data_IF_681066746140
#
_entry.id   IF_681066746140
#
_cell.length_a   1.000
_cell.length_b   1.000
_cell.length_c   1.000
_cell.angle_alpha   90.00
_cell.angle_beta   90.00
_cell.angle_gamma   90.00
#
_symmetry.space_group_name_H-M   'P 1'
#
loop_
_entity.id
_entity.type
_entity.pdbx_description
1 polymer ?
#
# COMPACT_ATOMS: atom_id res chain seq x y z
N UNK A 1 -21.49 0.02 45.73
CA UNK A 1 -20.19 -0.59 45.42
C UNK A 1 -20.42 -0.92 44.41
N UNK A 2 -21.07 -2.50 43.92
CA UNK A 2 -21.24 -2.92 42.83
C UNK A 2 -21.45 -2.13 41.10
N UNK A 3 -22.23 -1.12 41.58
CA UNK A 3 -21.94 -0.22 40.28
C UNK A 3 -20.94 0.30 39.57
N UNK A 4 -20.18 1.01 40.45
CA UNK A 4 -18.83 1.30 40.33
C UNK A 4 -17.72 0.16 39.62
N UNK A 5 -17.89 -0.14 39.88
CA UNK A 5 -17.06 -1.51 39.78
C UNK A 5 -16.94 -1.77 38.40
N UNK A 6 -18.52 -1.59 37.62
CA UNK A 6 -18.88 -1.95 36.26
C UNK A 6 -18.28 -0.56 35.15
N UNK A 7 -18.07 0.53 35.66
CA UNK A 7 -17.78 1.76 35.25
C UNK A 7 -16.57 1.82 35.01
N UNK A 8 -15.46 1.41 36.44
CA UNK A 8 -14.10 1.30 36.16
C UNK A 8 -13.45 0.22 35.25
N UNK A 9 -14.19 -1.11 34.83
CA UNK A 9 -14.20 -2.19 33.55
C UNK A 9 -14.34 -1.49 32.53
N UNK A 10 -15.01 -0.81 32.38
CA UNK A 10 -15.50 0.04 31.05
C UNK A 10 -14.13 0.57 30.87
N UNK A 11 -14.06 1.86 31.24
CA UNK A 11 -12.89 2.89 31.36
C UNK A 11 -11.31 1.90 30.85
N UNK A 12 -11.56 0.75 31.43
CA UNK A 12 -9.88 0.30 32.08
C UNK A 12 -9.79 -0.30 29.91
N UNK A 13 -11.04 -0.99 29.70
CA UNK A 13 -11.28 -1.47 28.33
C UNK A 13 -11.09 -0.40 27.31
N UNK A 14 -11.59 0.35 27.53
CA UNK A 14 -10.88 1.48 26.23
C UNK A 14 -9.73 1.89 26.30
N UNK A 15 -8.37 2.02 27.41
CA UNK A 15 -7.18 2.59 27.24
C UNK A 15 -6.33 1.43 26.59
N UNK A 16 -6.62 0.18 25.99
CA UNK A 16 -6.24 -0.50 24.78
C UNK A 16 -5.96 -0.36 23.77
N UNK A 17 -5.52 1.03 23.38
CA UNK A 17 -5.01 1.53 22.08
C UNK A 17 -3.98 0.57 21.74
N UNK A 18 -3.40 -0.02 21.31
CA UNK A 18 -2.10 -0.58 20.72
C UNK A 18 -1.81 0.31 19.76
N UNK A 19 -0.79 1.19 19.87
CA UNK A 19 0.34 1.88 18.69
C UNK A 19 0.08 0.61 17.79
N UNK A 20 0.01 0.78 17.16
CA UNK A 20 0.00 0.16 15.44
C UNK A 20 1.27 0.72 14.74
N UNK A 21 2.73 -0.41 14.80
CA UNK A 21 3.66 -0.13 14.71
C UNK A 21 4.40 -0.21 12.93
N UNK A 22 3.76 0.33 12.35
CA UNK A 22 3.60 0.41 10.99
C UNK A 22 5.13 0.48 10.25
N UNK A 23 5.99 0.96 11.21
CA UNK A 23 7.68 1.14 10.85
C UNK A 23 8.23 -0.18 9.59
N UNK A 24 8.86 0.11 8.70
CA UNK A 24 9.37 -1.31 8.37
C UNK A 24 9.74 -1.68 6.96
N UNK A 25 10.04 -2.37 6.71
CA UNK A 25 10.01 -3.25 5.04
C UNK A 25 8.29 -3.79 4.58
N UNK A 26 8.03 -3.31 3.34
CA UNK A 26 6.50 -3.80 2.86
C UNK A 26 7.19 -4.13 1.06
N UNK A 27 6.70 -5.45 0.81
CA UNK A 27 6.68 -6.09 -0.34
C UNK A 27 5.37 -6.55 -0.77
N UNK A 28 5.60 -5.80 -2.46
CA UNK A 28 4.29 -6.68 -3.10
C UNK A 28 4.32 -8.33 -3.07
N UNK A 29 2.56 -8.93 -2.65
CA UNK A 29 2.71 -9.94 -2.67
C UNK A 29 3.15 -10.67 -3.34
N UNK A 30 2.55 -10.58 -4.95
CA UNK A 30 2.86 -11.24 -6.12
C UNK A 30 3.76 -10.16 -7.22
N UNK A 31 4.47 -10.50 -8.34
CA UNK A 31 4.75 -9.15 -9.18
C UNK A 31 3.18 -8.72 -10.22
N UNK A 32 2.87 -7.41 -9.59
CA UNK A 32 1.82 -7.19 -10.71
C UNK A 32 1.86 -6.93 -12.23
N UNK A 33 0.70 -7.64 -13.10
CA UNK A 33 0.76 -7.91 -14.05
C UNK A 33 2.49 -8.95 -14.78
N UNK A 34 2.65 -9.80 -13.55
CA UNK A 34 3.92 -10.77 -13.69
C UNK A 34 5.64 -10.27 -13.54
N UNK A 35 5.34 -9.14 -13.53
CA UNK A 35 6.86 -8.12 -13.41
C UNK A 35 6.88 -7.12 -13.00
N UNK A 36 6.01 -6.35 -12.30
CA UNK A 36 5.93 -5.31 -11.93
C UNK A 36 6.38 -5.73 -9.71
N UNK A 37 7.22 -5.27 -9.14
CA UNK A 37 7.26 -5.44 -7.71
C UNK A 37 7.44 -4.00 -7.42
N UNK A 38 6.87 -4.11 -6.49
CA UNK A 38 6.56 -3.12 -5.21
C UNK A 38 7.57 -3.24 -3.85
N UNK A 39 8.33 -2.08 -3.38
CA UNK A 39 8.53 -2.11 -2.02
C UNK A 39 8.65 -0.76 -1.19
N UNK A 40 8.17 -0.74 -0.59
CA UNK A 40 7.82 -0.03 0.54
C UNK A 40 8.47 0.33 1.57
N UNK A 41 9.28 1.34 2.32
CA UNK A 41 9.78 1.51 3.60
C UNK A 41 9.74 2.01 4.23
N UNK A 42 8.93 2.16 5.40
CA UNK A 42 8.91 3.49 6.08
C UNK A 42 9.96 3.68 7.50
N UNK A 43 10.01 4.70 7.49
CA UNK A 43 11.04 4.51 8.67
C UNK A 43 10.48 5.33 10.14
N UNK A 44 11.21 5.37 10.95
CA UNK A 44 10.90 6.08 12.53
C UNK A 44 10.34 7.58 12.31
N UNK A 45 11.38 8.14 11.66
CA UNK A 45 11.46 9.71 11.46
C UNK A 45 10.25 9.98 10.55
N UNK A 46 9.23 9.37 10.00
CA UNK A 46 8.30 9.73 8.95
C UNK A 46 8.98 9.77 7.39
N UNK A 47 9.82 9.74 7.15
CA UNK A 47 10.50 9.55 5.85
C UNK A 47 10.15 8.06 5.48
N UNK A 48 10.13 7.99 3.99
CA UNK A 48 9.80 6.83 3.08
C UNK A 48 10.87 7.00 2.19
N UNK A 49 11.11 5.23 1.78
CA UNK A 49 11.19 4.58 0.11
C UNK A 49 10.64 3.98 -0.44
N UNK A 50 10.49 4.32 -1.43
CA UNK A 50 9.21 3.76 -2.46
C UNK A 50 9.99 3.47 -3.45
N UNK A 51 10.15 1.94 -3.85
CA UNK A 51 10.92 1.37 -5.35
C UNK A 51 9.55 0.42 -5.98
N UNK A 52 9.39 0.57 -7.49
CA UNK A 52 8.88 -0.27 -8.49
C UNK A 52 9.60 -0.25 -9.60
N UNK A 53 9.99 -1.85 -9.42
CA UNK A 53 10.88 -2.33 -9.83
C UNK A 53 10.28 -3.38 -10.97
N UNK A 54 10.35 -3.74 -12.49
CA UNK A 54 9.99 -4.57 -13.15
C UNK A 54 11.07 -4.44 -14.41
N UNK A 55 10.88 -5.41 -15.30
CA UNK A 55 11.85 -5.77 -16.65
C UNK A 55 12.49 -4.25 -17.18
N UNK A 56 11.52 -3.41 -17.97
CA UNK A 56 11.84 -2.04 -18.40
C UNK A 56 12.01 -0.84 -17.99
N UNK A 57 11.61 -1.03 -16.30
CA UNK A 57 10.88 -0.01 -15.57
C UNK A 57 11.86 0.22 -14.49
N UNK A 58 12.71 0.89 -13.54
CA UNK A 58 12.54 1.06 -12.32
C UNK A 58 13.00 2.76 -11.50
N UNK A 59 11.89 2.91 -10.94
CA UNK A 59 11.32 3.79 -10.22
C UNK A 59 11.89 3.74 -9.10
N UNK A 60 12.70 4.58 -8.53
CA UNK A 60 13.21 4.80 -7.44
C UNK A 60 12.02 6.31 -6.90
N UNK A 61 11.51 6.56 -5.43
CA UNK A 61 10.79 7.46 -4.96
C UNK A 61 11.12 7.81 -3.65
N UNK A 62 11.42 9.19 -2.94
CA UNK A 62 11.92 9.78 -1.55
C UNK A 62 10.65 10.47 -1.32
N UNK A 63 10.41 10.25 0.05
CA UNK A 63 9.37 11.19 0.73
C UNK A 63 9.07 10.93 2.48
N UNK A 64 7.70 11.52 2.25
CA UNK A 64 7.16 12.03 3.92
C UNK A 64 5.72 10.56 4.06
N UNK A 65 5.42 10.53 4.80
CA UNK A 65 4.15 9.51 5.62
C UNK A 65 3.79 9.90 6.26
N UNK A 66 2.32 10.17 6.37
CA UNK A 66 1.19 10.22 7.13
C UNK A 66 0.60 8.86 7.43
N UNK A 67 0.25 8.67 8.87
CA UNK A 67 -0.49 7.35 9.09
C UNK A 67 -1.16 7.74 9.93
N UNK A 68 -2.78 8.23 9.77
CA UNK A 68 -4.17 8.58 10.03
C UNK A 68 -5.42 7.72 10.11
N UNK A 69 -6.58 7.16 10.99
CA UNK A 69 -7.26 6.32 10.52
C UNK A 69 -7.33 4.87 9.96
N UNK A 70 -5.94 4.30 10.41
CA UNK A 70 -5.76 3.12 9.21
C UNK A 70 -5.55 2.99 7.93
N UNK A 71 -5.34 4.39 7.77
CA UNK A 71 -4.82 5.18 6.07
C UNK A 71 -3.11 5.67 6.58
N UNK A 72 -2.48 5.09 5.21
CA UNK A 72 -1.23 5.54 5.29
C UNK A 72 -1.51 6.40 4.35
N UNK A 73 -0.90 7.62 4.15
CA UNK A 73 -0.61 8.75 3.02
C UNK A 73 0.79 8.82 2.55
N UNK A 74 1.10 8.73 1.68
CA UNK A 74 2.21 8.47 1.14
C UNK A 74 2.61 10.52 0.36
N UNK A 75 3.37 11.17 0.50
CA UNK A 75 3.99 12.14 -0.15
C UNK A 75 5.78 11.82 -0.68
N UNK A 76 5.18 12.16 -2.22
CA UNK A 76 7.26 11.93 -2.70
C UNK A 76 7.84 13.62 -3.21
N UNK A 77 8.65 13.85 -2.85
CA UNK A 77 9.43 14.74 -2.90
C UNK A 77 9.89 14.48 -4.26
N UNK A 78 8.77 15.32 -5.24
CA UNK A 78 8.52 14.88 -7.07
C UNK A 78 9.23 16.57 -7.82
N UNK A 79 10.28 16.03 -8.62
CA UNK A 79 10.69 17.25 -9.37
C UNK A 79 9.50 17.01 -10.63
N UNK A 80 8.85 17.86 -11.06
CA UNK A 80 7.35 17.41 -12.11
C UNK A 80 7.82 16.92 -13.37
N UNK A 81 9.14 16.87 -13.79
CA UNK A 81 9.01 16.61 -15.01
C UNK A 81 9.94 14.56 -15.22
N UNK A 82 9.64 13.95 -14.19
CA UNK A 82 10.46 12.72 -14.87
C UNK A 82 9.88 11.20 -14.92
N UNK A 83 8.65 11.49 -14.54
CA UNK A 83 7.64 10.34 -14.70
C UNK A 83 6.76 10.28 -15.69
N UNK A 84 6.39 11.10 -16.53
CA UNK A 84 5.54 10.95 -17.88
C UNK A 84 6.05 9.44 -18.36
N UNK A 85 6.64 9.23 -18.97
CA UNK A 85 6.71 8.51 -19.91
C UNK A 85 6.84 6.63 -19.03
N UNK A 86 6.86 6.61 -17.57
CA UNK A 86 7.06 5.05 -16.70
C UNK A 86 5.47 4.99 -16.40
N UNK A 87 4.19 6.24 -16.48
CA UNK A 87 2.98 6.07 -15.74
C UNK A 87 2.40 5.15 -17.31
N UNK A 88 2.70 5.45 -18.10
CA UNK A 88 2.20 5.05 -19.33
C UNK A 88 2.29 2.98 -18.88
N UNK A 89 3.61 3.13 -19.10
CA UNK A 89 3.98 1.39 -18.68
C UNK A 89 3.42 0.61 -17.45
N UNK A 90 3.36 1.33 -16.48
CA UNK A 90 3.59 0.74 -15.35
C UNK A 90 1.95 0.39 -14.93
N UNK A 91 0.98 0.89 -16.00
CA UNK A 91 -0.22 0.46 -15.95
C UNK A 91 -0.94 1.63 -15.11
N UNK A 92 -2.93 1.26 -15.15
CA UNK A 92 -3.85 2.42 -14.32
C UNK A 92 -3.38 2.78 -12.66
N UNK A 93 -2.27 2.34 -11.79
CA UNK A 93 -2.26 1.83 -10.48
C UNK A 93 -1.56 3.09 -9.97
N UNK A 94 -0.47 3.92 -10.65
CA UNK A 94 0.26 4.90 -10.25
C UNK A 94 -0.60 6.32 -10.72
N UNK A 95 -1.33 7.06 -10.55
CA UNK A 95 -2.00 8.50 -10.48
C UNK A 95 -0.68 9.23 -9.56
N UNK A 96 -0.03 9.81 -10.07
CA UNK A 96 0.85 10.64 -9.06
C UNK A 96 0.43 12.40 -8.89
N UNK A 97 -0.89 12.54 -9.31
CA UNK A 97 -1.13 13.48 -9.10
C UNK A 97 -1.19 13.94 -7.54
N UNK A 98 -0.91 15.00 -7.20
CA UNK A 98 -1.54 15.25 -5.57
C UNK A 98 -2.53 15.42 -5.46
N UNK A 99 -3.27 14.62 -4.21
CA UNK A 99 -4.49 14.91 -3.73
C UNK A 99 -4.05 15.58 -2.65
N UNK A 100 -5.55 16.07 -2.09
CA UNK A 100 -5.93 16.14 -0.54
C UNK A 100 -7.12 15.71 0.09
N UNK A 101 -6.85 15.15 1.26
CA UNK A 101 -7.77 14.59 2.02
C UNK A 101 -8.34 14.80 3.65
N UNK A 102 -8.83 15.16 4.10
CA UNK A 102 -8.93 15.90 5.41
C UNK A 102 -7.58 17.04 5.90
N UNK A 103 -7.37 17.89 5.25
CA UNK A 103 -5.74 18.59 4.82
C UNK A 103 -4.66 18.05 4.57
N UNK A 104 -4.58 16.35 4.73
CA UNK A 104 -3.38 16.09 4.56
C UNK A 104 -3.43 15.41 2.77
N UNK A 105 -1.82 16.10 2.36
CA UNK A 105 -1.74 16.29 1.02
C UNK A 105 -1.26 15.07 0.38
N UNK A 106 -1.35 14.25 -0.52
CA UNK A 106 -0.60 13.02 -0.80
C UNK A 106 -0.63 12.84 -2.05
N UNK A 107 0.16 11.97 -2.65
CA UNK A 107 0.34 11.12 -3.77
C UNK A 107 -0.46 10.09 -4.12
N UNK A 108 0.09 8.92 -2.73
CA UNK A 108 -0.79 7.35 -2.72
C UNK A 108 -1.48 7.66 -1.71
N UNK A 109 -2.27 6.44 -1.66
CA UNK A 109 -2.81 6.26 -0.15
C UNK A 109 -3.04 4.51 -0.15
N UNK A 110 -2.59 4.18 0.82
CA UNK A 110 -2.92 2.83 1.16
C UNK A 110 -3.67 2.49 2.28
N UNK A 111 -4.64 1.47 2.66
CA UNK A 111 -5.17 1.05 3.72
C UNK A 111 -4.20 -0.39 4.62
N UNK A 112 -3.63 0.30 5.85
CA UNK A 112 -3.27 -0.84 6.50
C UNK A 112 -4.08 -1.58 7.11
N UNK A 113 -3.84 -2.96 7.03
CA UNK A 113 -5.21 -4.23 7.86
C UNK A 113 -4.22 -5.31 7.97
N UNK A 114 -3.95 -5.97 9.43
CA UNK A 114 -3.22 -7.15 9.76
C UNK A 114 -2.04 -6.90 8.91
N UNK A 115 -1.13 -6.02 9.52
CA UNK A 115 0.34 -5.53 8.87
C UNK A 115 0.39 -5.91 7.62
N UNK A 116 -0.68 -5.70 6.58
CA UNK A 116 -0.82 -5.18 5.18
C UNK A 116 -1.19 -3.90 5.03
N UNK A 117 -0.72 -3.61 3.41
CA UNK A 117 -1.16 -2.35 3.04
C UNK A 117 -1.83 -2.73 2.02
N UNK A 118 -2.92 -2.24 1.73
CA UNK A 118 -3.98 -2.69 0.49
C UNK A 118 -4.29 -1.10 -0.10
N UNK A 119 -3.87 -1.28 -1.45
CA UNK A 119 -3.91 -0.09 -2.48
C UNK A 119 -4.75 0.36 -2.98
N UNK A 120 -4.98 1.97 -2.73
CA UNK A 120 -5.90 2.73 -3.47
C UNK A 120 -5.85 3.46 -4.65
N UNK A 121 -6.47 3.22 -5.59
CA UNK A 121 -6.94 3.35 -6.99
C UNK A 121 -7.28 5.01 -7.38
N UNK A 122 -6.66 5.39 -8.73
CA UNK A 122 -6.92 6.70 -8.69
C UNK A 122 -7.97 7.03 -8.09
N UNK A 123 -9.65 6.43 -8.40
CA UNK A 123 -10.86 7.28 -8.25
C UNK A 123 -10.99 6.86 -5.85
N UNK A 124 -9.48 6.80 -5.66
CA UNK A 124 -9.89 6.38 -4.02
C UNK A 124 -10.65 5.11 -3.82
N UNK A 125 -10.75 4.60 -4.91
CA UNK A 125 -11.80 2.77 -4.68
C UNK A 125 -10.24 2.06 -4.03
N UNK A 126 -10.67 1.16 -3.00
CA UNK A 126 -9.70 0.05 -2.67
C UNK A 126 -9.58 -1.20 -3.72
N UNK A 127 -8.59 -1.05 -4.06
CA UNK A 127 -8.61 -2.35 -5.11
C UNK A 127 -8.42 -3.71 -4.54
N UNK A 128 -9.41 -4.45 -5.01
CA UNK A 128 -9.81 -5.63 -4.35
C UNK A 128 -8.97 -6.51 -4.98
N UNK A 129 -8.94 -6.88 -6.51
CA UNK A 129 -7.86 -7.89 -7.07
C UNK A 129 -6.86 -7.12 -8.03
N UNK A 130 -5.61 -7.51 -8.54
CA UNK A 130 -5.36 -7.09 -9.51
C UNK A 130 -4.94 -8.58 -10.43
N UNK A 131 -4.52 -8.74 -11.70
CA UNK A 131 -3.86 -9.41 -12.66
C UNK A 131 -2.80 -10.32 -12.00
N UNK A 132 -2.72 -11.19 -11.94
CA UNK A 132 -1.39 -11.84 -11.88
C UNK A 132 -0.62 -13.18 -12.73
N UNK A 133 -0.02 -13.56 -12.98
CA UNK A 133 0.48 -15.12 -14.27
C UNK A 133 0.86 -16.10 -12.72
N UNK A 134 -0.40 -16.84 -13.07
CA UNK A 134 -0.76 -17.89 -12.25
C UNK A 134 0.37 -19.20 -12.69
N UNK A 135 1.01 -19.33 -13.58
CA UNK A 135 1.76 -20.20 -14.50
C UNK A 135 0.46 -21.61 -14.61
N UNK A 136 -0.49 -21.81 -14.35
CA UNK A 136 -1.52 -22.24 -14.71
C UNK A 136 -2.18 -22.26 -15.44
N UNK A 137 -2.23 -23.48 -16.41
CA UNK A 137 -3.39 -23.02 -17.90
C UNK A 137 -4.52 -23.15 -17.74
N UNK A 138 -5.31 -22.55 -18.09
CA UNK A 138 -6.88 -22.11 -18.16
C UNK A 138 -7.53 -23.49 -18.42
N UNK A 139 -6.94 -24.23 -19.56
CA UNK A 139 -7.63 -25.44 -20.08
C UNK A 139 -6.20 -26.40 -19.90
N UNK A 140 -6.88 -27.63 -19.94
CA UNK A 140 -5.84 -28.48 -19.64
C UNK A 140 -4.85 -28.83 -20.37
N UNK A 141 -4.89 -28.35 -21.61
CA UNK A 141 -3.49 -28.06 -22.40
C UNK A 141 -3.52 -26.27 -23.15
N UNK A 142 -4.23 -25.98 -22.99
CA UNK A 142 -4.06 -24.15 -23.54
C UNK A 142 -4.90 -22.78 -22.96
N UNK A 143 -4.30 -22.02 -22.89
CA UNK A 143 -5.45 -20.47 -22.78
C UNK A 143 -4.58 -20.04 -21.66
N UNK A 144 -5.13 -18.54 -21.78
CA UNK A 144 -4.25 -17.97 -20.60
C UNK A 144 -3.64 -17.99 -19.16
N UNK A 145 -2.75 -18.09 -18.73
CA UNK A 145 -2.27 -17.95 -17.37
C UNK A 145 -2.52 -16.88 -16.62
N UNK A 146 -3.48 -16.49 -16.90
CA UNK A 146 -3.78 -14.90 -16.11
C UNK A 146 -4.85 -15.05 -14.81
N UNK A 147 -4.45 -14.96 -13.84
CA UNK A 147 -6.00 -14.93 -12.74
C UNK A 147 -5.64 -13.76 -11.90
N UNK A 148 -7.09 -13.23 -11.18
CA UNK A 148 -6.85 -12.31 -10.42
C UNK A 148 -6.78 -12.26 -8.79
N UNK A 149 -6.01 -11.95 -8.02
CA UNK A 149 -5.65 -12.35 -6.91
C UNK A 149 -5.73 -11.05 -5.75
N UNK A 150 -6.24 -10.02 -4.64
CA UNK A 150 -5.73 -9.70 -3.97
C UNK A 150 -4.50 -9.04 -3.75
N UNK A 151 -4.68 -8.19 -4.21
CA UNK A 151 -3.18 -7.18 -4.17
C UNK A 151 -2.96 -6.35 -2.61
N UNK A 152 -1.91 -6.08 -2.30
CA UNK A 152 -1.23 -6.15 -1.21
C UNK A 152 0.13 -5.63 -1.00
N UNK A 153 0.95 -5.28 -0.35
CA UNK A 153 2.05 -4.81 0.12
C UNK A 153 2.19 -5.72 1.55
N UNK A 154 3.09 -6.91 2.02
CA UNK A 154 3.16 -7.75 3.31
C UNK A 154 4.37 -6.77 3.61
N UNK A 155 4.07 -6.51 5.56
CA UNK A 155 5.49 -6.50 6.17
C UNK A 155 6.25 -7.52 5.66
N UNK A 156 7.66 -7.19 5.62
CA UNK A 156 8.45 -8.24 5.60
C UNK A 156 9.41 -8.18 6.95
N UNK A 157 9.32 -9.77 7.66
CA UNK A 157 10.11 -10.11 8.87
C UNK A 157 11.16 -9.76 8.51
N UNK A 158 12.15 -8.84 8.98
CA UNK A 158 13.90 -8.79 8.92
C UNK A 158 14.05 -9.79 9.92
#
# INVERSE_FOLDING_TARGET
MRKYILILLIIALGACSSNKDITGIYKSNFADLGFFITKLELRKDSTLRYNFDGDLIHQELNGKYTFKNDNLYLLFDKEKDSIGEEELLAGNYNNYDMRNEDGISFHKKYLFKNYRLFVYGKENKLIKRSRYYSGRKRYLFFGPTWSKKKYYLKKKNI
#
